data_IF_770020664987
#
_entry.id   IF_770020664987
#
_cell.length_a   1.000
_cell.length_b   1.000
_cell.length_c   1.000
_cell.angle_alpha   90.00
_cell.angle_beta   90.00
_cell.angle_gamma   90.00
#
_symmetry.space_group_name_H-M   'P 1'
#
loop_
_entity.id
_entity.type
_entity.pdbx_description
1 polymer ?
#
# COMPACT_ATOMS: atom_id res chain seq x y z
N UNK A 1 -31.59 8.70 -2.36
CA UNK A 1 -30.85 9.96 -3.18
C UNK A 1 -29.47 9.82 -2.22
N UNK A 2 -29.60 10.12 -0.51
CA UNK A 2 -28.47 9.46 0.31
C UNK A 2 -27.54 8.68 0.00
N UNK A 3 -27.68 7.52 -0.46
CA UNK A 3 -26.51 6.46 -0.92
C UNK A 3 -25.70 6.59 -1.86
N UNK A 4 -26.18 7.23 -2.94
CA UNK A 4 -25.19 7.94 -3.90
C UNK A 4 -24.45 8.95 -3.59
N UNK A 5 -24.45 9.47 -2.76
CA UNK A 5 -23.78 10.83 -1.81
C UNK A 5 -22.38 10.19 -1.15
N UNK A 6 -23.08 9.39 -0.15
CA UNK A 6 -22.49 8.44 0.47
C UNK A 6 -21.48 8.03 -0.12
N UNK A 7 -21.53 7.25 -1.30
CA UNK A 7 -21.04 6.44 -2.11
C UNK A 7 -19.63 7.64 -2.69
N UNK A 8 -20.34 8.26 -2.74
CA UNK A 8 -19.27 9.53 -3.70
C UNK A 8 -18.21 10.11 -3.19
N UNK A 9 -18.67 10.13 -1.44
CA UNK A 9 -17.56 10.64 -0.41
C UNK A 9 -16.55 9.37 -0.26
N UNK A 10 -17.00 8.28 -0.08
CA UNK A 10 -15.72 6.84 0.13
C UNK A 10 -15.22 7.12 -1.32
N UNK A 11 -15.85 7.29 -2.68
CA UNK A 11 -14.90 6.97 -3.57
C UNK A 11 -13.48 8.94 -3.36
N UNK A 12 -14.70 9.50 -2.85
CA UNK A 12 -13.52 10.69 -2.99
C UNK A 12 -12.24 10.29 -1.69
N UNK A 13 -12.58 9.69 -0.57
CA UNK A 13 -11.63 9.28 -0.26
C UNK A 13 -10.47 8.36 -0.49
N UNK A 14 -10.82 7.57 -0.99
CA UNK A 14 -9.96 6.57 -2.22
C UNK A 14 -8.82 7.73 -2.78
N UNK A 15 -9.63 8.23 -3.27
CA UNK A 15 -9.02 9.42 -4.20
C UNK A 15 -7.33 10.21 -3.53
N UNK A 16 -8.27 11.04 -2.72
CA UNK A 16 -7.75 11.52 -1.76
C UNK A 16 -6.18 10.45 -1.02
N UNK A 17 -6.56 9.10 -0.75
CA UNK A 17 -5.84 8.58 -0.21
C UNK A 17 -4.80 8.01 -1.04
N UNK A 18 -4.69 8.20 -2.36
CA UNK A 18 -4.04 7.77 -3.53
C UNK A 18 -4.37 6.04 -4.06
N UNK A 19 -5.41 5.72 -3.40
CA UNK A 19 -5.76 4.33 -3.35
C UNK A 19 -5.98 4.18 -5.14
N UNK A 20 -6.93 5.08 -5.95
CA UNK A 20 -7.49 5.07 -6.63
C UNK A 20 -7.27 5.87 -7.78
N UNK A 21 -7.14 6.27 -8.81
CA UNK A 21 -6.74 7.41 -9.93
C UNK A 21 -7.69 8.05 -10.06
N UNK A 22 -7.21 9.94 -10.56
CA UNK A 22 -8.95 10.65 -10.95
C UNK A 22 -9.20 9.73 -11.68
N UNK A 23 -8.46 9.02 -12.71
CA UNK A 23 -9.50 8.82 -14.07
C UNK A 23 -9.92 7.08 -13.53
N UNK A 24 -9.91 6.40 -12.50
CA UNK A 24 -10.96 5.59 -12.17
C UNK A 24 -11.99 5.97 -11.32
N UNK A 25 -11.90 7.58 -10.64
CA UNK A 25 -12.48 8.04 -9.59
C UNK A 25 -13.72 8.60 -10.71
N UNK A 26 -13.49 9.13 -11.66
CA UNK A 26 -14.26 9.53 -12.68
C UNK A 26 -15.18 8.84 -13.47
N UNK A 27 -14.74 7.53 -14.00
CA UNK A 27 -14.98 6.21 -14.39
C UNK A 27 -16.42 5.62 -13.68
N UNK A 28 -15.71 5.69 -11.71
CA UNK A 28 -16.74 5.66 -10.81
C UNK A 28 -17.81 6.29 -11.03
N UNK A 29 -17.37 7.43 -10.58
CA UNK A 29 -18.64 8.26 -10.34
C UNK A 29 -19.48 8.33 -11.76
N UNK A 30 -19.07 8.37 -13.05
CA UNK A 30 -20.17 8.20 -14.02
C UNK A 30 -21.02 7.06 -14.08
N UNK A 31 -20.29 5.91 -13.33
CA UNK A 31 -21.24 4.37 -13.35
C UNK A 31 -22.48 4.45 -12.28
N UNK A 32 -21.84 5.65 -11.10
CA UNK A 32 -23.08 5.68 -9.87
C UNK A 32 -24.11 6.59 -10.55
N UNK A 33 -23.32 7.61 -11.56
CA UNK A 33 -24.45 8.49 -12.50
C UNK A 33 -25.48 7.97 -12.83
N UNK A 34 -25.23 7.11 -13.43
CA UNK A 34 -25.61 5.97 -14.83
C UNK A 34 -26.40 4.70 -14.34
N UNK A 35 -26.63 4.41 -13.12
CA UNK A 35 -27.10 3.56 -12.61
C UNK A 35 -27.23 1.74 -12.74
N UNK A 36 -26.00 1.97 -13.25
CA UNK A 36 -25.28 0.60 -14.32
C UNK A 36 -23.78 0.26 -12.94
N UNK A 37 -24.34 0.19 -12.11
CA UNK A 37 -23.27 0.28 -10.86
C UNK A 37 -23.16 -1.36 -10.89
N UNK A 38 -22.22 -1.87 -11.54
CA UNK A 38 -21.71 -3.60 -11.12
C UNK A 38 -20.78 -2.95 -10.17
N UNK A 39 -21.27 -3.95 -8.71
CA UNK A 39 -20.42 -3.84 -7.33
C UNK A 39 -19.47 -4.25 -7.56
N UNK A 40 -18.14 -3.78 -7.75
CA UNK A 40 -16.72 -3.63 -7.97
C UNK A 40 -16.48 -3.56 -6.51
N UNK A 41 -16.43 -4.73 -5.53
CA UNK A 41 -16.15 -4.66 -4.02
C UNK A 41 -14.95 -3.72 -3.88
N UNK A 42 -14.75 -2.35 -3.79
CA UNK A 42 -13.49 -1.50 -3.42
C UNK A 42 -12.61 -1.91 -3.23
N UNK A 43 -11.89 -2.06 -3.55
CA UNK A 43 -10.20 -2.09 -3.25
C UNK A 43 -9.77 -2.23 -1.76
N UNK A 44 -10.67 -1.20 -1.10
CA UNK A 44 -10.76 -1.21 0.36
C UNK A 44 -11.43 -2.32 1.18
N UNK A 45 -12.50 -2.21 0.64
CA UNK A 45 -13.43 -3.78 1.42
C UNK A 45 -12.75 -5.29 1.05
N UNK A 46 -12.03 -5.17 0.52
CA UNK A 46 -11.37 -6.33 -0.28
C UNK A 46 -9.86 -6.70 0.60
N UNK A 47 -9.09 -5.24 1.07
CA UNK A 47 -8.20 -5.29 2.05
C UNK A 47 -8.89 -5.35 3.10
N UNK A 48 -9.86 -5.02 3.84
CA UNK A 48 -10.46 -4.76 4.94
C UNK A 48 -10.88 -6.19 5.43
N UNK A 49 -11.21 -7.36 4.59
CA UNK A 49 -10.97 -8.29 4.50
C UNK A 49 -9.80 -9.63 5.11
N UNK A 50 -8.64 -9.30 4.36
CA UNK A 50 -7.39 -9.91 4.99
C UNK A 50 -7.21 -9.69 6.64
N UNK A 51 -6.27 -11.07 6.72
CA UNK A 51 -5.94 -11.18 8.17
C UNK A 51 -4.94 -10.34 8.07
N UNK A 52 -4.41 -9.54 8.95
CA UNK A 52 -3.53 -8.89 9.46
C UNK A 52 -2.10 -9.31 10.02
N UNK A 53 -2.49 -10.56 11.19
CA UNK A 53 -1.52 -11.59 11.18
C UNK A 53 -0.72 -12.22 9.83
N UNK A 54 -1.30 -12.29 8.76
CA UNK A 54 -0.86 -12.68 7.57
C UNK A 54 -0.11 -11.81 6.92
N UNK A 55 -0.59 -10.88 6.80
CA UNK A 55 0.48 -9.62 5.97
C UNK A 55 1.70 -9.31 6.96
N UNK A 56 1.43 -9.17 8.29
CA UNK A 56 2.60 -9.16 9.52
C UNK A 56 3.68 -10.90 8.92
N UNK A 57 3.02 -11.58 9.31
CA UNK A 57 4.00 -12.63 9.52
C UNK A 57 5.22 -12.46 8.09
N UNK A 58 4.20 -13.03 6.59
CA UNK A 58 4.52 -12.46 5.34
C UNK A 58 5.56 -12.21 5.56
N UNK A 59 5.30 -10.12 5.98
CA UNK A 59 6.78 -8.94 5.86
C UNK A 59 7.39 -9.39 6.61
N UNK A 60 7.36 -10.39 7.66
CA UNK A 60 8.47 -10.21 8.80
C UNK A 60 9.61 -11.62 7.93
N UNK A 61 8.99 -12.17 7.01
CA UNK A 61 9.77 -13.79 6.95
C UNK A 61 10.77 -13.17 5.30
N UNK A 62 9.54 -12.50 4.52
CA UNK A 62 10.22 -11.72 3.26
C UNK A 62 9.25 -10.05 2.66
N UNK A 63 10.11 -9.38 3.05
CA UNK A 63 9.44 -7.87 3.61
C UNK A 63 8.52 -7.46 2.11
N UNK A 64 8.75 -7.94 1.07
CA UNK A 64 7.92 -7.62 -0.55
C UNK A 64 6.67 -8.73 -0.57
N UNK A 65 6.46 -9.93 0.33
CA UNK A 65 5.34 -10.56 0.24
C UNK A 65 4.04 -10.07 0.64
N UNK A 66 4.74 -9.39 2.14
CA UNK A 66 3.54 -8.37 2.71
C UNK A 66 2.12 -7.64 2.13
N UNK A 67 3.26 -6.75 1.24
CA UNK A 67 2.37 -6.27 -0.13
C UNK A 67 1.97 -7.08 -1.24
N UNK A 68 2.64 -8.00 -1.57
CA UNK A 68 2.13 -9.10 -2.77
C UNK A 68 0.74 -9.34 -2.04
N UNK A 69 1.12 -9.80 -0.92
CA UNK A 69 -0.66 -10.65 -0.28
C UNK A 69 -1.42 -9.44 -0.04
N UNK A 70 -1.35 -8.54 -0.04
CA UNK A 70 -2.10 -7.34 0.17
C UNK A 70 -2.65 -7.04 -0.91
N UNK A 71 -2.43 -6.63 -2.08
CA UNK A 71 -2.33 -6.45 -3.81
C UNK A 71 -1.66 -4.51 -3.56
N UNK A 72 -1.19 -4.22 -3.04
CA UNK A 72 -0.70 -2.81 -2.49
C UNK A 72 0.59 -2.67 -3.65
N UNK A 73 0.81 -3.08 -4.69
CA UNK A 73 2.18 -2.77 -5.41
C UNK A 73 2.56 -1.44 -5.82
N UNK A 74 1.73 -0.47 -5.59
CA UNK A 74 2.21 1.18 -5.52
C UNK A 74 2.96 1.21 -4.04
N UNK A 75 2.53 0.71 -3.00
CA UNK A 75 3.26 1.05 -1.79
C UNK A 75 4.57 -0.18 -1.92
N UNK A 76 4.57 -1.40 -2.03
CA UNK A 76 5.54 -1.87 -2.92
C UNK A 76 6.78 -1.35 -3.52
N UNK A 77 6.76 -0.71 -4.58
CA UNK A 77 7.51 -0.02 -5.66
C UNK A 77 7.91 1.57 -4.79
N UNK A 78 7.08 1.86 -3.93
CA UNK A 78 7.87 3.35 -2.86
C UNK A 78 8.72 2.67 -2.06
N UNK A 79 8.58 1.69 -1.27
CA UNK A 79 9.12 0.69 -0.39
C UNK A 79 10.45 0.19 -1.47
N UNK A 80 10.51 -0.25 -2.89
CA UNK A 80 11.86 -0.61 -3.14
C UNK A 80 12.35 0.85 -3.37
N UNK A 81 11.58 1.85 -4.04
CA UNK A 81 12.17 3.35 -4.45
C UNK A 81 13.02 3.46 -3.22
N UNK A 82 12.87 3.47 -2.03
CA UNK A 82 13.90 4.00 -0.87
C UNK A 82 14.64 3.18 -0.54
N UNK A 83 14.56 1.83 -0.56
CA UNK A 83 15.66 1.11 -0.62
C UNK A 83 16.86 1.18 -1.95
N UNK A 84 16.44 1.44 -3.38
CA UNK A 84 17.21 1.46 -3.78
C UNK A 84 17.66 2.91 -4.13
N UNK A 85 16.51 3.99 -3.62
CA UNK A 85 17.74 5.25 -3.26
C UNK A 85 18.40 5.44 -2.35
N UNK A 86 18.01 4.62 -1.23
CA UNK A 86 19.39 4.60 -0.14
C UNK A 86 20.56 4.00 -0.45
N UNK A 87 20.55 2.93 -1.64
CA UNK A 87 21.93 2.28 -2.06
C UNK A 87 22.77 3.10 -3.23
N UNK A 88 22.01 3.76 -3.94
CA UNK A 88 22.55 4.88 -4.92
C UNK A 88 23.06 5.74 -3.93
N UNK A 89 22.65 6.73 -2.73
CA UNK A 89 23.01 7.44 -2.07
C UNK A 89 24.46 6.95 -1.36
N UNK A 90 24.40 5.71 -0.92
CA UNK A 90 25.73 4.80 -0.44
C UNK A 90 26.50 4.78 -1.61
N UNK A 91 26.12 3.97 -2.62
CA UNK A 91 27.10 4.24 -3.52
C UNK A 91 27.85 5.27 -4.12
N UNK A 92 27.24 6.17 -4.48
CA UNK A 92 27.68 7.58 -4.97
C UNK A 92 28.49 8.23 -4.10
N UNK A 93 28.29 8.40 -2.81
CA UNK A 93 28.87 9.02 -1.74
C UNK A 93 29.75 8.33 -0.71
N UNK A 94 29.94 6.85 -0.66
CA UNK A 94 30.95 6.26 0.42
C UNK A 94 32.22 6.01 -0.39
N UNK A 95 33.31 6.31 0.33
CA UNK A 95 34.38 6.09 -0.20
C UNK A 95 35.08 4.46 -0.82
N UNK A 96 33.99 3.48 0.57
CA UNK A 96 34.51 2.08 0.44
C UNK A 96 32.64 1.54 0.27
N UNK A 97 32.34 1.79 -0.96
CA UNK A 97 30.86 1.53 -1.00
C UNK A 97 30.29 0.15 -0.48
N UNK A 98 31.32 -1.19 -0.99
CA UNK A 98 31.53 -2.76 -0.62
C UNK A 98 30.95 -2.46 1.08
N UNK A 99 31.79 -2.04 1.83
CA UNK A 99 31.64 -2.02 3.49
C UNK A 99 30.15 -1.05 3.65
N UNK A 100 30.23 -0.02 3.30
CA UNK A 100 29.06 0.72 3.70
C UNK A 100 27.71 0.24 2.97
N UNK A 101 27.82 -0.77 1.81
CA UNK A 101 26.50 -1.10 1.69
C UNK A 101 26.26 -2.86 2.20
N UNK A 102 27.59 -3.39 2.70
CA UNK A 102 26.93 -4.42 3.64
C UNK A 102 26.34 -4.06 5.39
N UNK A 103 27.17 -2.92 5.72
CA UNK A 103 26.65 -2.10 6.97
C UNK A 103 25.32 -2.07 6.76
N UNK A 104 24.46 -1.17 5.70
CA UNK A 104 23.60 -0.88 5.62
C UNK A 104 22.36 -2.17 5.10
N UNK A 105 22.93 -2.85 4.70
CA UNK A 105 22.33 -4.21 4.54
C UNK A 105 21.95 -5.01 5.33
N UNK A 106 22.73 -4.88 6.58
CA UNK A 106 22.42 -5.64 7.94
C UNK A 106 21.10 -4.95 8.86
N UNK A 107 21.74 -3.53 8.71
CA UNK A 107 20.84 -2.44 9.71
C UNK A 107 19.31 -2.87 8.72
N UNK A 108 18.82 -2.61 7.74
CA UNK A 108 17.84 -2.89 6.30
C UNK A 108 17.26 -4.01 6.40
N UNK A 109 18.21 -5.37 6.87
CA UNK A 109 17.65 -6.88 6.97
C UNK A 109 16.98 -6.93 8.08
N UNK A 110 16.79 -6.19 8.96
CA UNK A 110 16.08 -6.30 10.68
C UNK A 110 14.75 -5.13 10.28
N UNK A 111 14.98 -3.79 10.35
CA UNK A 111 14.30 -2.89 10.17
C UNK A 111 13.00 -2.78 8.70
N UNK A 112 13.90 -3.31 7.65
CA UNK A 112 12.64 -3.04 6.51
C UNK A 112 11.78 -4.52 6.94
N UNK A 113 11.88 -5.48 7.39
CA UNK A 113 11.08 -6.57 7.02
C UNK A 113 9.97 -5.97 8.80
N UNK A 114 10.32 -5.16 9.67
CA UNK A 114 9.51 -4.40 10.62
C UNK A 114 8.51 -3.87 9.70
N UNK A 115 9.56 -2.27 9.24
CA UNK A 115 8.20 -1.19 8.63
C UNK A 115 7.72 -2.31 8.06
N UNK A 116 7.72 -2.83 6.72
CA UNK A 116 6.77 -3.59 5.82
C UNK A 116 5.72 -4.02 6.90
N UNK A 117 6.43 -4.86 8.11
CA UNK A 117 4.95 -5.42 8.25
C UNK A 117 3.69 -4.61 9.48
N UNK A 118 4.49 -3.17 9.95
CA UNK A 118 3.65 -2.58 10.60
C UNK A 118 3.08 -1.50 9.43
N UNK A 119 3.74 -1.48 8.20
CA UNK A 119 2.49 -0.58 7.00
C UNK A 119 1.63 -1.47 6.21
N UNK A 120 1.79 -2.34 6.16
CA UNK A 120 0.45 -3.89 5.88
C UNK A 120 -0.58 -3.91 6.89
N UNK A 121 -0.08 -3.61 8.49
CA UNK A 121 -0.74 -3.80 9.79
C UNK A 121 -2.02 -2.74 9.69
N UNK A 122 -1.51 -1.34 9.37
CA UNK A 122 -1.89 -0.42 9.67
C UNK A 122 -3.04 -0.29 8.81
N UNK A 123 -2.91 -0.77 6.84
CA UNK A 123 -3.21 -0.27 6.28
C UNK A 123 -4.41 -1.19 6.07
N UNK A 124 -4.66 -2.41 6.53
CA UNK A 124 -5.69 -3.42 6.75
C UNK A 124 -6.62 -2.90 7.66
N UNK A 125 -5.84 -2.32 9.38
CA UNK A 125 -6.73 -1.60 10.39
C UNK A 125 -7.29 -0.66 9.56
N UNK A 126 -6.78 0.51 8.74
CA UNK A 126 -7.53 1.82 8.10
C UNK A 126 -8.67 1.19 7.53
N UNK A 127 -8.41 0.23 6.13
CA UNK A 127 -8.99 -0.14 5.54
C UNK A 127 -10.92 -0.79 6.24
N UNK A 128 -10.41 -1.04 7.19
CA UNK A 128 -11.22 -1.82 8.33
C UNK A 128 -12.03 -0.40 8.60
N UNK A 129 -11.82 -0.14 9.32
CA UNK A 129 -12.45 1.07 9.64
C UNK A 129 -13.22 1.66 8.60
N UNK A 130 -12.64 2.41 7.46
CA UNK A 130 -12.91 2.79 6.49
C UNK A 130 -14.13 2.01 5.86
N UNK A 131 -14.31 0.64 6.30
CA UNK A 131 -14.81 -0.12 5.17
C UNK A 131 -16.79 -0.31 6.20
N UNK A 132 -16.98 0.21 7.63
CA UNK A 132 -17.71 -0.19 8.59
C UNK A 132 -18.63 1.31 8.20
#
# INVERSE_FOLDING_TARGET
MTDKIEKLKEMQQLLDEGTITSEEFAQMKQELLSGNVKDKTSPVKNLARKKIWIAIILSLVIPFTGYAYTGRWKALLVFFSLFCGMGFVIGVTSKDAEKAFANSFRIASILGPIAAAVDNGVAINKARINSQ
#
